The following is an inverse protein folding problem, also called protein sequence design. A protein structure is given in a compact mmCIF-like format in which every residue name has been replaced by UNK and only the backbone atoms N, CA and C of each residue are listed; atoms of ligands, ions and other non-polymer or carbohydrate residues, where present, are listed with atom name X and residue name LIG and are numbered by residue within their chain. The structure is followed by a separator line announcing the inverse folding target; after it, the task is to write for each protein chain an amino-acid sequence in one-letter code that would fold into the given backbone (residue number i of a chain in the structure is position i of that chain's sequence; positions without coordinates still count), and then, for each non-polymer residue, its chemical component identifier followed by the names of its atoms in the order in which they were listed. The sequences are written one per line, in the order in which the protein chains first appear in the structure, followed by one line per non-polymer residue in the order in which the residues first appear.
data_IF_669649785795
#
_entry.id   IF_669649785795
#
_cell.length_a   1.000
_cell.length_b   1.000
_cell.length_c   1.000
_cell.angle_alpha   90.00
_cell.angle_beta   90.00
_cell.angle_gamma   90.00
#
_symmetry.space_group_name_H-M   'P 1'
#
loop_
_entity.id
_entity.type
_entity.pdbx_description
1 polymer ?
#
# COMPACT_ATOMS: atom_id res chain seq x y z
N UNK A 1 9.09 62.18 -0.43
CA UNK A 1 10.97 62.48 -0.05
C UNK A 1 11.19 60.83 -0.15
N UNK A 2 12.79 60.57 -0.95
CA UNK A 2 13.98 60.87 -0.42
C UNK A 2 14.08 59.53 0.95
N UNK A 3 14.97 59.00 1.32
CA UNK A 3 15.92 58.02 0.29
C UNK A 3 15.89 56.64 1.09
N UNK A 4 15.83 55.24 -0.16
CA UNK A 4 17.29 54.97 -0.35
C UNK A 4 18.65 54.59 0.27
N UNK A 5 18.87 53.16 1.02
CA UNK A 5 19.63 52.30 1.25
C UNK A 5 19.52 50.75 0.70
N UNK A 6 19.58 49.84 0.06
CA UNK A 6 21.11 49.39 0.18
C UNK A 6 22.12 48.91 1.53
N UNK A 7 22.41 47.60 1.41
CA UNK A 7 22.60 46.97 0.62
C UNK A 7 23.01 44.85 1.89
N UNK A 8 22.91 44.12 0.86
CA UNK A 8 23.89 43.38 1.01
C UNK A 8 23.66 41.85 0.08
N UNK A 9 24.84 41.82 -0.71
CA UNK A 9 24.79 39.76 -2.04
C UNK A 9 25.90 39.57 -1.85
N UNK A 10 26.31 38.55 -1.07
CA UNK A 10 27.05 36.91 -1.67
C UNK A 10 26.49 35.81 -0.81
N UNK A 11 25.82 34.71 -1.53
CA UNK A 11 27.24 33.82 -2.45
C UNK A 11 28.09 33.90 -2.59
N UNK A 12 28.37 32.37 -2.42
CA UNK A 12 28.89 31.22 -2.32
C UNK A 12 28.52 29.67 -1.98
N UNK A 13 28.25 28.69 -3.08
CA UNK A 13 29.04 27.40 -3.75
C UNK A 13 29.23 26.45 -3.10
N UNK A 14 28.63 25.32 -3.37
CA UNK A 14 29.11 24.28 -3.54
C UNK A 14 29.65 23.07 -2.69
N UNK A 15 28.69 21.92 -2.29
CA UNK A 15 29.83 20.61 -2.32
C UNK A 15 28.72 19.44 -2.25
N UNK A 16 28.33 18.87 -3.23
CA UNK A 16 27.92 17.64 -3.60
C UNK A 16 29.38 16.57 -3.56
N UNK A 17 29.19 15.45 -2.41
CA UNK A 17 30.04 14.76 -2.42
C UNK A 17 29.71 13.37 -2.75
N UNK A 18 29.80 12.50 -3.88
CA UNK A 18 29.06 11.29 -4.46
C UNK A 18 30.52 10.77 -3.85
N UNK A 19 30.56 9.28 -3.66
CA UNK A 19 31.25 8.42 -3.15
C UNK A 19 30.97 6.68 -3.85
N UNK A 20 31.14 6.45 -5.39
CA UNK A 20 30.57 5.22 -5.60
C UNK A 20 32.72 5.16 -5.91
N UNK A 21 32.73 3.47 -6.17
CA UNK A 21 33.86 2.74 -5.99
C UNK A 21 34.84 2.59 -5.11
N UNK A 22 34.84 1.51 -3.98
CA UNK A 22 35.61 0.06 -5.66
C UNK A 22 35.63 -0.91 -4.77
N UNK A 23 35.36 -1.84 -5.77
CA UNK A 23 35.46 -3.56 -5.39
C UNK A 23 36.39 -3.92 -5.09
N UNK A 24 36.59 -4.98 -3.94
CA UNK A 24 37.88 -5.81 -3.88
C UNK A 24 37.36 -7.07 -4.30
N UNK A 25 37.58 -7.99 -4.73
CA UNK A 25 37.62 -9.17 -5.52
C UNK A 25 39.42 -9.58 -5.21
N UNK A 26 39.81 -11.86 -5.12
CA UNK A 26 40.49 -12.13 -5.31
C UNK A 26 41.13 -12.36 -3.26
N UNK A 27 41.65 -13.37 -3.80
CA UNK A 27 41.91 -14.42 -3.72
C UNK A 27 41.03 -15.96 -3.35
N UNK A 28 41.14 -16.94 -4.04
CA UNK A 28 41.37 -18.13 -3.99
C UNK A 28 41.51 -19.03 -2.53
N UNK A 29 40.88 -20.33 -2.70
CA UNK A 29 41.28 -21.39 -2.67
C UNK A 29 40.12 -22.95 -3.17
N UNK A 30 40.64 -23.41 -4.45
CA UNK A 30 40.38 -24.63 -4.97
C UNK A 30 41.01 -25.39 -4.47
N UNK A 31 40.15 -26.78 -4.10
CA UNK A 31 41.19 -28.14 -3.80
C UNK A 31 39.80 -29.24 -4.16
N UNK A 32 40.71 -30.23 -5.01
CA UNK A 32 40.09 -31.23 -5.36
C UNK A 32 40.50 -32.64 -5.38
N UNK A 33 39.91 -33.89 -5.04
CA UNK A 33 40.69 -35.00 -5.10
C UNK A 33 39.74 -36.12 -5.03
N UNK A 34 39.62 -36.33 -6.37
CA UNK A 34 39.91 -37.85 -6.78
C UNK A 34 40.09 -38.78 -6.16
N UNK A 35 40.11 -39.98 -5.79
CA UNK A 35 38.93 -40.97 -6.16
C UNK A 35 38.88 -42.65 -5.55
N UNK A 36 38.19 -43.54 -5.54
CA UNK A 36 38.65 -44.66 -5.79
C UNK A 36 37.56 -45.65 -4.07
N UNK A 37 36.81 -46.60 -3.87
CA UNK A 37 36.50 -47.49 -5.10
C UNK A 37 35.20 -48.01 -4.35
N UNK A 38 34.59 -48.78 -5.46
CA UNK A 38 33.70 -50.22 -5.61
C UNK A 38 32.56 -50.61 -4.07
N UNK A 39 31.16 -50.60 -4.72
CA UNK A 39 30.67 -51.94 -4.59
C UNK A 39 28.68 -51.67 -5.22
N UNK A 40 28.43 -52.60 -6.18
CA UNK A 40 27.08 -52.76 -6.64
C UNK A 40 26.85 -53.96 -6.97
N UNK A 41 25.86 -54.39 -7.25
CA UNK A 41 24.11 -54.56 -6.60
C UNK A 41 23.75 -55.82 -6.21
N UNK A 42 22.34 -55.72 -5.80
CA UNK A 42 21.51 -55.99 -6.32
C UNK A 42 20.20 -55.65 -5.96
N UNK A 43 19.25 -54.01 -6.87
CA UNK A 43 18.40 -54.93 -7.67
C UNK A 43 16.69 -54.92 -6.59
N UNK A 44 15.88 -54.39 -7.34
CA UNK A 44 14.59 -53.88 -6.94
C UNK A 44 14.10 -52.85 -5.44
N UNK A 45 13.63 -52.16 -6.18
CA UNK A 45 12.83 -51.35 -4.53
C UNK A 45 11.89 -50.21 -5.26
N UNK A 46 12.18 -49.92 -7.09
CA UNK A 46 11.84 -47.98 -7.17
C UNK A 46 10.39 -48.31 -8.43
N UNK A 47 9.59 -49.29 -7.65
CA UNK A 47 8.30 -48.97 -8.79
C UNK A 47 6.80 -49.03 -8.01
N UNK A 48 7.54 -48.73 -6.99
CA UNK A 48 5.76 -49.09 -5.57
C UNK A 48 5.75 -47.61 -5.67
N UNK A 49 6.32 -45.89 -6.34
CA UNK A 49 5.64 -44.92 -5.87
C UNK A 49 5.29 -44.06 -6.75
N UNK A 50 4.94 -44.67 -7.80
CA UNK A 50 3.67 -43.98 -8.69
C UNK A 50 2.48 -43.83 -7.70
N UNK A 51 1.53 -43.18 -7.51
CA UNK A 51 0.09 -42.85 -6.77
C UNK A 51 -0.26 -41.52 -6.50
N UNK A 52 0.77 -40.73 -5.63
CA UNK A 52 0.39 -40.07 -4.76
C UNK A 52 1.03 -38.32 -5.55
N UNK A 53 0.80 -37.85 -7.03
CA UNK A 53 1.43 -36.95 -7.28
C UNK A 53 0.46 -36.51 -8.82
N UNK A 54 -1.00 -36.56 -8.24
CA UNK A 54 -1.93 -35.98 -9.39
C UNK A 54 -2.41 -34.88 -8.32
N UNK A 55 -2.85 -34.01 -9.00
CA UNK A 55 -4.15 -32.64 -7.86
C UNK A 55 -3.15 -32.12 -6.93
N UNK A 56 -2.24 -30.81 -7.35
CA UNK A 56 -2.47 -29.49 -7.48
C UNK A 56 -1.91 -28.80 -8.64
N UNK A 57 -2.89 -28.41 -9.52
CA UNK A 57 -2.28 -27.37 -10.32
C UNK A 57 -2.58 -25.96 -10.04
N UNK A 58 -1.36 -25.28 -9.09
CA UNK A 58 -1.39 -24.52 -8.30
C UNK A 58 -1.71 -23.08 -9.21
N UNK A 59 -3.02 -22.28 -9.54
CA UNK A 59 -3.05 -21.56 -10.37
C UNK A 59 -2.25 -20.60 -10.43
N UNK A 60 -1.56 -20.43 -11.39
CA UNK A 60 -0.13 -19.41 -11.14
C UNK A 60 -0.60 -18.07 -11.64
N UNK A 61 -1.53 -17.49 -9.83
CA UNK A 61 -2.27 -16.07 -9.98
C UNK A 61 -0.81 -15.40 -10.75
N UNK A 62 -0.89 -14.54 -11.31
CA UNK A 62 -0.21 -13.77 -12.42
C UNK A 62 -0.14 -12.46 -11.34
N UNK A 63 0.72 -12.14 -11.00
CA UNK A 63 1.14 -10.98 -9.89
C UNK A 63 0.73 -9.87 -11.06
N UNK A 64 -0.40 -8.98 -10.83
CA UNK A 64 -0.62 -7.86 -11.53
C UNK A 64 0.54 -6.15 -11.06
N UNK A 65 0.84 -6.41 -12.50
CA UNK A 65 2.13 -5.32 -12.05
C UNK A 65 1.29 -4.00 -10.93
N UNK A 66 2.61 -3.45 -10.31
CA UNK A 66 2.21 -2.52 -9.47
C UNK A 66 1.34 -1.27 -9.77
N UNK A 67 1.16 -0.94 -11.33
CA UNK A 67 0.01 -0.03 -12.03
C UNK A 67 -1.43 -0.87 -11.93
N UNK A 68 -1.34 -1.79 -11.81
CA UNK A 68 -2.40 -2.18 -11.73
C UNK A 68 -3.57 -1.92 -10.70
N UNK A 69 -2.94 -1.45 -10.11
CA UNK A 69 -3.69 -1.32 -8.43
C UNK A 69 -4.74 -0.25 -8.20
N UNK A 70 -4.40 0.86 -9.18
CA UNK A 70 -5.12 1.98 -9.24
C UNK A 70 -6.45 1.54 -9.96
N UNK A 71 -7.46 2.17 -9.48
CA UNK A 71 -8.85 2.36 -10.62
C UNK A 71 -10.24 2.64 -9.63
N UNK A 72 -11.30 2.17 -9.97
CA UNK A 72 -12.73 2.27 -8.92
C UNK A 72 -12.76 0.90 -7.89
N UNK A 73 -13.21 0.47 -7.40
CA UNK A 73 -13.05 -0.74 -6.25
C UNK A 73 -14.64 -0.57 -5.58
N UNK A 74 -15.25 -1.59 -5.52
CA UNK A 74 -16.66 -1.61 -4.61
C UNK A 74 -16.80 -2.83 -4.09
N UNK A 75 -17.75 -2.19 -2.71
CA UNK A 75 -17.62 -2.83 -1.82
C UNK A 75 -18.27 -4.33 -1.74
N UNK A 76 -17.25 -5.77 -1.61
CA UNK A 76 -18.14 -6.78 -1.87
C UNK A 76 -19.66 -7.02 -1.01
N UNK A 77 -19.67 -6.67 0.14
CA UNK A 77 -20.71 -7.03 1.13
C UNK A 77 -21.87 -6.28 0.28
N UNK A 78 -21.61 -5.01 -0.16
CA UNK A 78 -22.65 -3.98 -0.38
C UNK A 78 -23.96 -4.53 -1.17
N UNK A 79 -25.37 -4.10 -0.73
CA UNK A 79 -26.48 -4.93 -1.54
C UNK A 79 -25.96 -4.52 -2.94
N UNK A 80 -26.12 -5.38 -4.02
CA UNK A 80 -26.09 -5.33 -5.65
C UNK A 80 -27.00 -3.95 -6.32
N UNK A 81 -27.60 -3.12 -5.79
CA UNK A 81 -27.77 -1.74 -6.22
C UNK A 81 -26.57 -1.31 -7.13
N UNK A 82 -27.27 -0.24 -7.99
CA UNK A 82 -26.35 0.63 -8.91
C UNK A 82 -25.86 1.47 -8.59
N UNK A 83 -25.62 1.61 -6.97
CA UNK A 83 -25.35 3.12 -6.21
C UNK A 83 -24.27 2.73 -5.49
N UNK A 84 -23.65 3.67 -6.02
CA UNK A 84 -21.86 3.66 -5.35
C UNK A 84 -21.56 4.41 -4.40
N UNK A 85 -22.62 5.48 -3.59
CA UNK A 85 -22.85 6.06 -2.76
C UNK A 85 -21.04 6.11 -1.83
N UNK A 86 -21.81 4.90 -0.95
CA UNK A 86 -19.97 4.79 0.04
C UNK A 86 -19.75 3.45 0.22
N UNK A 87 -20.05 2.82 -1.09
CA UNK A 87 -19.75 1.50 -1.27
C UNK A 87 -18.18 1.26 -2.42
N UNK A 88 -18.18 2.77 -2.82
CA UNK A 88 -17.22 2.96 -4.02
C UNK A 88 -16.35 3.48 -3.56
N UNK A 89 -14.63 3.06 -3.63
CA UNK A 89 -13.44 3.67 -3.44
C UNK A 89 -12.36 3.66 -4.84
N UNK A 90 -12.08 5.43 -5.19
CA UNK A 90 -11.35 5.24 -5.96
C UNK A 90 -9.78 5.27 -5.41
N UNK A 91 -8.92 4.05 -5.92
CA UNK A 91 -7.75 4.39 -5.77
C UNK A 91 -6.52 4.77 -6.64
N UNK A 92 -5.98 6.30 -6.24
CA UNK A 92 -4.82 7.10 -7.13
C UNK A 92 -3.96 7.51 -6.74
N UNK A 93 -2.68 7.12 -7.25
CA UNK A 93 -1.39 7.62 -6.89
C UNK A 93 -0.90 8.89 -7.25
N UNK A 94 -1.87 9.02 -8.62
CA UNK A 94 -0.94 10.30 -9.31
C UNK A 94 -1.72 12.01 -8.55
N UNK A 95 -3.49 11.29 -8.02
CA UNK A 95 -3.86 12.50 -7.47
C UNK A 95 -4.71 12.22 -6.41
N UNK A 96 -5.14 12.95 -5.14
CA UNK A 96 -6.50 13.13 -4.53
C UNK A 96 -7.67 11.97 -5.15
N UNK A 97 -8.19 11.68 -4.05
CA UNK A 97 -9.59 11.25 -4.44
C UNK A 97 -10.65 11.36 -3.26
N UNK A 98 -12.12 11.81 -3.63
CA UNK A 98 -12.93 11.54 -2.67
C UNK A 98 -13.60 10.06 -1.76
N UNK A 99 -13.39 10.05 -0.77
CA UNK A 99 -13.93 8.99 0.17
C UNK A 99 -15.42 9.46 0.86
N UNK A 100 -16.16 8.56 0.83
CA UNK A 100 -17.07 8.44 1.92
C UNK A 100 -16.52 7.97 3.20
N UNK A 101 -17.07 8.98 4.43
CA UNK A 101 -16.85 8.05 5.93
C UNK A 101 -18.30 8.09 6.45
N UNK A 102 -19.30 9.18 6.21
CA UNK A 102 -20.43 8.89 6.72
C UNK A 102 -21.53 9.02 5.49
N UNK A 103 -22.40 7.89 5.33
CA UNK A 103 -23.39 8.08 4.18
C UNK A 103 -23.97 9.38 4.41
N UNK A 104 -24.56 10.13 3.07
CA UNK A 104 -25.02 11.45 2.66
C UNK A 104 -24.01 12.81 3.79
N UNK A 105 -23.57 12.22 4.56
CA UNK A 105 -23.20 13.13 5.88
C UNK A 105 -21.76 14.07 5.86
N UNK A 106 -20.48 12.70 5.20
CA UNK A 106 -19.33 13.51 5.45
C UNK A 106 -18.13 12.38 4.36
N UNK A 107 -17.69 13.30 3.68
CA UNK A 107 -16.63 12.50 2.60
C UNK A 107 -15.30 13.82 2.85
N UNK A 108 -14.16 12.83 2.70
CA UNK A 108 -12.87 13.22 2.52
C UNK A 108 -12.19 13.03 1.19
N UNK A 109 -11.17 14.13 1.25
CA UNK A 109 -9.80 14.29 0.41
C UNK A 109 -9.13 13.19 0.55
N UNK A 110 -8.49 12.01 0.15
CA UNK A 110 -7.54 11.49 0.63
C UNK A 110 -6.45 10.69 -0.11
N UNK A 111 -5.22 10.75 -0.10
CA UNK A 111 -4.04 10.22 -0.79
C UNK A 111 -3.67 9.14 -0.76
N UNK A 112 -3.30 8.12 -1.74
CA UNK A 112 -3.19 7.09 -1.52
C UNK A 112 -1.59 6.80 -1.93
N UNK A 113 -0.85 6.47 -0.90
CA UNK A 113 0.59 5.91 -0.97
C UNK A 113 0.89 4.66 -1.02
N UNK A 114 2.10 4.59 -2.02
CA UNK A 114 2.19 2.59 -2.19
C UNK A 114 3.44 2.25 -0.75
N UNK A 115 3.31 1.68 -0.06
CA UNK A 115 3.76 0.71 1.25
C UNK A 115 4.57 -0.51 0.74
N UNK A 116 4.63 -1.71 -0.44
CA UNK A 116 4.79 -2.38 -1.02
C UNK A 116 4.51 -2.50 -1.88
N UNK A 117 4.65 -4.03 -2.77
CA UNK A 117 4.13 -4.47 -4.01
C UNK A 117 2.86 -4.41 -4.04
N UNK A 118 2.42 -5.17 -2.51
CA UNK A 118 0.64 -5.08 -2.80
C UNK A 118 0.25 -4.64 -1.52
N UNK A 119 0.39 -3.44 -0.88
CA UNK A 119 0.01 -2.42 0.40
C UNK A 119 0.16 -1.00 -0.11
N UNK A 120 -0.70 -0.40 0.12
CA UNK A 120 -1.02 0.97 0.22
C UNK A 120 -1.91 1.54 1.60
N UNK A 121 -0.87 2.80 2.18
CA UNK A 121 -1.52 3.65 2.67
C UNK A 121 -2.67 4.75 2.32
N UNK A 122 -3.42 5.34 3.19
CA UNK A 122 -4.16 6.31 2.86
C UNK A 122 -4.13 7.48 3.73
N UNK A 123 -3.85 8.73 3.48
CA UNK A 123 -3.44 9.57 4.45
C UNK A 123 -4.66 10.63 3.93
N UNK A 124 -5.59 11.36 5.21
CA UNK A 124 -6.32 12.37 5.26
C UNK A 124 -5.34 13.72 4.35
N UNK A 125 -6.03 14.47 3.99
CA UNK A 125 -5.85 15.76 3.54
C UNK A 125 -7.31 17.23 4.16
N UNK A 126 -8.15 16.99 3.80
CA UNK A 126 -9.06 17.72 4.33
C UNK A 126 -10.89 16.99 3.65
N UNK A 127 -11.63 17.28 4.36
CA UNK A 127 -12.98 17.87 3.95
C UNK A 127 -13.18 17.94 3.11
N UNK A 128 -13.73 17.36 1.94
CA UNK A 128 -13.73 17.68 0.58
C UNK A 128 -15.67 18.36 0.31
N UNK A 129 -16.42 17.98 1.44
CA UNK A 129 -17.49 18.74 1.26
C UNK A 129 -18.02 19.40 2.54
N UNK A 130 -18.44 20.62 2.55
CA UNK A 130 -19.18 20.80 3.55
C UNK A 130 -20.34 20.44 4.32
N UNK A 131 -20.38 19.49 5.17
CA UNK A 131 -20.78 18.54 5.22
C UNK A 131 -21.56 18.79 7.05
N UNK A 132 -22.05 18.11 7.25
CA UNK A 132 -23.19 18.76 8.45
C UNK A 132 -22.90 16.74 9.33
N UNK A 133 -21.64 16.82 10.31
CA UNK A 133 -21.60 15.04 11.05
C UNK A 133 -22.76 15.67 12.61
N UNK A 134 -23.33 14.90 13.06
CA UNK A 134 -23.91 15.00 13.97
C UNK A 134 -23.25 15.30 15.35
N UNK A 135 -22.07 15.12 15.42
CA UNK A 135 -20.78 16.02 16.13
C UNK A 135 -20.29 16.25 15.40
N UNK A 136 -19.47 18.07 15.34
CA UNK A 136 -18.48 18.83 14.79
C UNK A 136 -17.20 17.96 15.12
N UNK A 137 -16.26 18.20 13.46
CA UNK A 137 -15.02 17.47 13.67
C UNK A 137 -14.00 18.61 13.40
N UNK A 138 -12.97 18.21 14.45
CA UNK A 138 -11.60 19.64 14.54
C UNK A 138 -10.79 19.03 12.52
N UNK A 139 -11.38 19.43 12.08
CA UNK A 139 -10.65 18.84 10.86
C UNK A 139 -9.13 19.40 10.47
N UNK A 140 -8.89 20.87 10.71
CA UNK A 140 -7.63 21.20 10.60
C UNK A 140 -6.83 20.64 11.71
N UNK A 141 -6.89 20.11 12.86
CA UNK A 141 -6.37 19.35 13.84
C UNK A 141 -5.68 17.86 13.67
N UNK A 142 -6.73 17.54 12.45
CA UNK A 142 -5.88 16.13 12.08
C UNK A 142 -5.01 15.83 11.19
N UNK A 143 -3.60 14.63 11.77
CA UNK A 143 -2.83 14.65 10.92
C UNK A 143 -3.02 14.11 9.32
N UNK A 144 -2.27 14.93 8.82
CA UNK A 144 -1.88 14.87 7.12
C UNK A 144 -1.02 14.04 6.48
N UNK A 145 -0.52 13.61 8.05
CA UNK A 145 0.97 12.28 7.62
C UNK A 145 0.47 11.53 8.57
N UNK A 146 -0.40 10.59 9.20
CA UNK A 146 -1.06 9.37 9.41
C UNK A 146 -1.73 9.04 8.86
N UNK A 147 -1.58 7.62 8.41
CA UNK A 147 -2.36 7.42 8.22
C UNK A 147 -3.61 6.89 8.76
N UNK A 148 -5.05 7.35 7.64
CA UNK A 148 -6.38 6.87 8.44
C UNK A 148 -6.94 5.58 7.73
N UNK A 149 -6.36 4.83 6.92
CA UNK A 149 -6.61 3.33 6.34
C UNK A 149 -5.53 2.95 5.63
N UNK A 150 -5.61 1.33 5.62
CA UNK A 150 -4.51 0.88 4.94
C UNK A 150 -5.42 0.08 3.53
N UNK A 151 -4.88 -0.24 2.77
CA UNK A 151 -5.34 -1.51 1.63
C UNK A 151 -4.30 -2.55 1.38
N UNK A 152 -4.67 -3.61 1.57
CA UNK A 152 -4.03 -4.77 1.03
C UNK A 152 -4.78 -5.49 -0.11
N UNK A 153 -4.10 -5.38 -1.79
CA UNK A 153 -4.49 -5.93 -3.02
C UNK A 153 -4.29 -7.62 -3.22
N UNK A 154 -5.41 -7.78 -3.36
CA UNK A 154 -5.23 -9.49 -3.42
C UNK A 154 -4.77 -9.83 -4.93
N UNK A 155 -4.49 -11.33 -5.17
CA UNK A 155 -4.07 -11.38 -6.52
C UNK A 155 -5.19 -11.66 -7.17
N UNK A 156 -6.75 -11.67 -6.68
CA UNK A 156 -7.83 -11.83 -7.50
C UNK A 156 -8.38 -10.44 -8.34
N UNK A 157 -7.51 -9.59 -7.77
CA UNK A 157 -8.01 -8.04 -7.98
C UNK A 157 -8.94 -7.24 -6.65
N UNK A 158 -8.90 -8.41 -5.90
CA UNK A 158 -9.73 -7.51 -4.88
C UNK A 158 -8.74 -6.77 -4.06
N UNK A 159 -9.40 -6.10 -3.06
CA UNK A 159 -8.61 -5.16 -2.01
C UNK A 159 -9.11 -5.20 -0.52
N UNK A 160 -8.44 -5.56 0.47
CA UNK A 160 -8.65 -5.48 1.62
C UNK A 160 -8.62 -3.80 2.11
N UNK A 161 -9.72 -2.99 2.92
CA UNK A 161 -9.17 -1.26 3.51
C UNK A 161 -9.34 -1.92 4.85
N UNK A 162 -8.45 -1.88 5.71
CA UNK A 162 -8.50 -1.58 7.42
C UNK A 162 -8.88 -0.03 7.67
N UNK A 163 -9.75 0.66 8.86
CA UNK A 163 -9.84 1.68 8.65
C UNK A 163 -9.04 1.76 10.04
N UNK A 164 -8.09 2.83 9.95
CA UNK A 164 -7.28 3.01 11.57
C UNK A 164 -8.23 3.88 11.94
N UNK A 165 -8.35 5.12 11.69
CA UNK A 165 -9.11 6.41 11.97
C UNK A 165 -8.10 7.57 11.78
N UNK A 166 -9.29 8.27 12.45
CA UNK A 166 -8.51 9.96 12.05
C UNK A 166 -7.43 10.17 13.34
N UNK A 167 -6.09 10.32 13.21
CA UNK A 167 -5.55 11.05 14.47
C UNK A 167 -5.05 12.64 14.72
N UNK A 168 -4.31 12.94 15.52
CA UNK A 168 -3.98 13.79 16.22
C UNK A 168 -2.74 14.22 16.79
N UNK A 169 -1.46 14.46 16.54
CA UNK A 169 -0.26 14.28 17.29
C UNK A 169 0.26 12.60 17.33
N UNK A 170 0.05 12.03 16.16
CA UNK A 170 0.73 10.92 15.87
C UNK A 170 -0.03 9.68 16.29
N UNK A 171 -1.53 10.17 17.43
CA UNK A 171 -2.21 9.24 18.57
C UNK A 171 -3.63 9.06 17.73
N UNK A 172 -4.38 7.49 17.96
CA UNK A 172 -5.81 7.99 17.03
C UNK A 172 -6.64 8.35 17.80
N UNK A 173 -7.68 9.49 17.73
CA UNK A 173 -8.52 9.59 18.17
C UNK A 173 -9.56 9.04 17.74
N UNK A 174 -9.91 8.17 19.20
CA UNK A 174 -10.67 7.26 19.57
C UNK A 174 -12.09 7.72 19.44
N UNK A 175 -12.69 8.83 19.56
CA UNK A 175 -13.88 9.71 19.38
C UNK A 175 -14.36 9.47 18.05
N UNK A 176 -13.58 9.25 17.54
CA UNK A 176 -13.78 9.77 15.72
C UNK A 176 -13.40 8.47 14.79
N UNK A 177 -12.47 7.36 15.43
CA UNK A 177 -12.19 6.35 14.79
C UNK A 177 -13.29 5.40 14.12
N UNK A 178 -14.34 5.70 14.85
CA UNK A 178 -15.66 4.81 14.68
C UNK A 178 -16.01 5.64 13.00
N UNK A 179 -15.90 6.71 12.73
CA UNK A 179 -15.97 7.37 11.40
C UNK A 179 -15.51 6.83 10.26
N UNK A 180 -16.00 6.30 9.22
CA UNK A 180 -15.12 5.28 7.93
C UNK A 180 -15.46 4.09 8.38
N UNK A 181 -15.02 3.70 9.88
CA UNK A 181 -15.49 1.88 10.40
C UNK A 181 -16.51 1.53 9.89
N UNK A 182 -17.28 2.20 9.85
CA UNK A 182 -19.09 1.08 9.38
C UNK A 182 -19.38 1.17 7.72
N UNK A 183 -18.63 2.61 7.17
CA UNK A 183 -18.41 2.86 5.26
C UNK A 183 -17.87 1.80 5.18
N UNK A 184 -16.09 2.43 5.33
CA UNK A 184 -15.28 2.04 4.29
C UNK A 184 -14.81 0.46 4.58
N UNK A 185 -14.84 -0.05 5.95
CA UNK A 185 -13.98 -1.13 6.63
C UNK A 185 -14.36 -2.27 5.69
N UNK A 186 -13.60 -2.93 5.11
CA UNK A 186 -13.61 -4.32 4.12
C UNK A 186 -13.14 -4.54 3.05
N UNK A 187 -13.62 -5.72 2.23
CA UNK A 187 -13.43 -6.16 1.12
C UNK A 187 -14.29 -5.30 -0.56
N UNK A 188 -13.02 -5.09 -1.37
CA UNK A 188 -13.86 -4.78 -2.15
C UNK A 188 -13.28 -5.48 -3.73
N UNK A 189 -14.10 -5.27 -4.39
CA UNK A 189 -13.48 -6.18 -6.04
C UNK A 189 -13.56 -4.61 -6.73
N UNK A 190 -12.64 -4.95 -7.78
CA UNK A 190 -12.19 -3.98 -8.63
C UNK A 190 -13.23 -3.96 -10.04
N UNK A 191 -13.89 -3.03 -10.16
CA UNK A 191 -14.69 -2.54 -11.38
C UNK A 191 -13.99 -2.78 -12.45
#
# INVERSE_FOLDING_TARGET
MKKLLFMLIAVVLFSCKDRNNATSETSERIDTQTISADTLPPENLQKERDALQTEKATAQASALPATGFSGKYRKSDSDKGTDCNCNCIEVSYDRPTEWCIDKDKMYISARCEKTGENTANVYFIAASRESSPDKPLPWDEFDTNTPVATLTFQPDGSTELDWLGFSKDGEIITEYALYGKKSLEGTYTKE
#
